data_IF_277233887905
#
_entry.id   IF_277233887905
#
_cell.length_a   1.000
_cell.length_b   1.000
_cell.length_c   1.000
_cell.angle_alpha   90.00
_cell.angle_beta   90.00
_cell.angle_gamma   90.00
#
_symmetry.space_group_name_H-M   'P 1'
#
loop_
_entity.id
_entity.type
_entity.pdbx_description
1 polymer ?
#
# COMPACT_ATOMS: atom_id res chain seq x y z
N UNK A 1 41.35 -29.89 57.58
CA UNK A 1 42.31 -29.28 57.00
C UNK A 1 43.08 -30.22 55.59
N UNK A 2 42.62 -30.49 54.71
CA UNK A 2 43.23 -31.48 53.77
C UNK A 2 42.95 -30.64 52.47
N UNK A 3 43.39 -29.69 51.25
CA UNK A 3 42.61 -29.05 50.47
C UNK A 3 42.79 -30.10 49.19
N UNK A 4 41.43 -30.36 48.76
CA UNK A 4 41.14 -30.99 47.57
C UNK A 4 41.04 -30.16 46.86
N UNK A 5 42.27 -30.15 45.86
CA UNK A 5 42.25 -29.04 44.93
C UNK A 5 41.84 -29.72 43.34
N UNK A 6 40.95 -29.02 42.67
CA UNK A 6 40.51 -30.52 41.15
C UNK A 6 41.40 -29.07 40.07
N UNK A 7 42.56 -30.43 39.56
CA UNK A 7 42.63 -29.88 38.49
C UNK A 7 42.06 -29.23 37.00
N UNK A 8 41.86 -28.16 36.38
CA UNK A 8 41.71 -27.66 35.62
C UNK A 8 41.76 -28.70 34.27
N UNK A 9 41.62 -29.62 33.19
CA UNK A 9 41.65 -29.88 32.10
C UNK A 9 41.68 -28.31 31.38
N UNK A 10 42.82 -28.13 30.90
CA UNK A 10 42.96 -27.22 29.19
C UNK A 10 42.54 -27.91 28.21
N UNK A 11 41.68 -26.91 27.51
CA UNK A 11 41.77 -26.75 25.66
C UNK A 11 40.78 -27.65 25.67
N UNK A 12 39.33 -27.15 24.87
CA UNK A 12 38.35 -27.52 24.21
C UNK A 12 38.25 -26.39 23.28
N UNK A 13 39.28 -26.14 22.50
CA UNK A 13 39.02 -24.61 21.97
C UNK A 13 38.42 -25.57 20.41
N UNK A 14 36.81 -25.88 20.23
CA UNK A 14 36.28 -25.55 19.25
C UNK A 14 34.84 -24.85 18.56
N UNK A 15 35.66 -23.91 17.46
CA UNK A 15 34.80 -22.92 17.02
C UNK A 15 33.33 -22.25 17.27
N UNK A 16 34.35 -20.70 17.11
CA UNK A 16 33.12 -19.58 17.15
C UNK A 16 32.44 -20.31 16.00
N UNK A 17 31.26 -20.43 15.92
CA UNK A 17 30.90 -20.81 14.79
C UNK A 17 29.53 -19.22 14.83
N UNK A 18 30.41 -18.40 14.17
CA UNK A 18 29.59 -17.10 13.49
C UNK A 18 28.85 -17.48 12.20
N UNK A 19 28.06 -18.33 12.43
CA UNK A 19 26.76 -17.97 11.68
C UNK A 19 26.07 -16.46 11.47
N UNK A 20 27.08 -16.02 9.82
CA UNK A 20 26.40 -14.92 9.43
C UNK A 20 24.93 -15.31 9.19
N UNK A 21 23.89 -14.97 10.38
CA UNK A 21 22.69 -15.21 9.45
C UNK A 21 22.44 -13.86 8.66
N UNK A 22 22.65 -14.42 7.21
CA UNK A 22 22.97 -13.68 6.80
C UNK A 22 21.13 -12.97 6.75
N UNK A 23 20.11 -12.12 6.88
CA UNK A 23 18.88 -11.40 6.96
C UNK A 23 18.20 -12.32 5.78
N UNK A 24 17.43 -13.35 6.00
CA UNK A 24 16.38 -14.09 5.22
C UNK A 24 15.81 -12.64 4.86
N UNK A 25 15.97 -12.28 3.31
CA UNK A 25 14.95 -10.71 2.89
C UNK A 25 14.08 -11.35 2.18
N UNK A 26 12.86 -11.38 3.14
CA UNK A 26 11.09 -11.98 2.27
C UNK A 26 11.29 -11.14 1.39
N UNK A 27 10.54 -12.30 0.29
CA UNK A 27 10.51 -11.93 -1.28
C UNK A 27 9.54 -10.66 -1.37
N UNK A 28 9.60 -9.99 -2.28
CA UNK A 28 8.68 -8.74 -2.54
C UNK A 28 6.95 -8.68 -2.16
N UNK A 29 6.79 -10.06 -2.96
CA UNK A 29 5.45 -10.63 -2.73
C UNK A 29 5.00 -10.70 -1.46
N UNK A 30 5.36 -11.05 -0.89
CA UNK A 30 5.53 -10.98 1.13
C UNK A 30 4.75 -9.71 1.50
N UNK A 31 5.30 -9.02 1.24
CA UNK A 31 5.05 -7.67 1.85
C UNK A 31 3.93 -6.95 1.04
N UNK A 32 3.28 -7.10 0.19
CA UNK A 32 2.08 -7.02 -0.40
C UNK A 32 1.06 -7.42 0.65
N UNK A 33 1.19 -7.88 1.34
CA UNK A 33 0.40 -8.17 2.83
C UNK A 33 0.21 -7.67 3.89
N UNK A 34 1.23 -6.67 4.00
CA UNK A 34 1.46 -5.81 4.37
C UNK A 34 0.89 -4.71 4.58
N UNK A 35 0.42 -4.30 3.58
CA UNK A 35 0.40 -2.81 2.90
C UNK A 35 -1.42 -2.71 3.29
N UNK A 36 -1.96 -1.30 3.51
CA UNK A 36 -2.98 -1.46 4.13
C UNK A 36 -4.77 -2.05 3.09
N UNK A 37 -5.28 -2.83 3.90
CA UNK A 37 -6.61 -2.89 2.82
C UNK A 37 -7.43 -2.20 3.13
N UNK A 38 -7.85 -2.16 1.70
CA UNK A 38 -9.09 -0.89 1.81
C UNK A 38 -10.12 -2.04 2.26
N UNK A 39 -11.07 -1.69 3.06
CA UNK A 39 -12.36 -2.10 4.01
C UNK A 39 -13.54 -2.37 2.75
N UNK A 40 -13.77 -1.91 2.35
CA UNK A 40 -15.03 -1.65 0.95
C UNK A 40 -14.15 -2.02 -0.26
N UNK A 41 -14.69 -3.22 -0.39
CA UNK A 41 -14.43 -4.04 -1.60
C UNK A 41 -14.96 -2.01 -3.17
N UNK A 42 -14.56 -2.31 -3.94
CA UNK A 42 -15.03 -1.53 -4.73
C UNK A 42 -15.20 -2.11 -6.20
N UNK A 43 -16.43 -1.27 -7.08
CA UNK A 43 -17.10 -1.92 -8.23
C UNK A 43 -16.19 -1.69 -9.63
N UNK A 44 -15.85 -2.23 -10.10
CA UNK A 44 -15.21 -2.03 -11.58
C UNK A 44 -15.92 -1.16 -11.90
N UNK A 45 -15.92 -0.45 -12.51
CA UNK A 45 -16.83 0.94 -13.80
C UNK A 45 -16.29 0.32 -15.54
N UNK A 46 -17.11 0.06 -16.23
CA UNK A 46 -16.48 -0.24 -17.22
C UNK A 46 -16.07 1.38 -17.72
N UNK A 47 -14.75 0.98 -18.84
CA UNK A 47 -14.10 -0.08 -19.62
C UNK A 47 -12.94 -0.41 -18.48
N UNK A 48 -13.05 -0.53 -17.37
CA UNK A 48 -11.80 -1.39 -16.49
C UNK A 48 -10.95 -0.37 -15.36
N UNK A 49 -11.78 0.78 -14.76
CA UNK A 49 -11.32 1.53 -13.78
C UNK A 49 -12.07 1.92 -12.40
N UNK A 50 -11.25 1.77 -11.90
CA UNK A 50 -12.12 2.43 -10.25
C UNK A 50 -11.24 3.54 -9.38
N UNK A 51 -12.43 4.13 -8.73
CA UNK A 51 -12.37 5.81 -8.26
C UNK A 51 -12.25 5.22 -6.33
N UNK A 52 -11.20 6.12 -6.18
CA UNK A 52 -11.12 5.90 -4.43
C UNK A 52 -9.62 6.76 -4.27
N UNK A 53 -10.06 7.60 -3.25
CA UNK A 53 -9.72 8.48 -2.56
C UNK A 53 -9.33 10.12 -4.03
N UNK A 54 -10.86 10.00 -4.11
CA UNK A 54 -11.04 10.89 -5.67
C UNK A 54 -10.19 10.97 -6.71
N UNK A 55 -9.08 9.40 -6.37
CA UNK A 55 -8.60 9.42 -7.96
C UNK A 55 -8.67 8.24 -8.95
N UNK A 56 -8.59 8.21 -9.93
CA UNK A 56 -8.93 7.30 -10.88
C UNK A 56 -7.80 6.45 -11.04
N UNK A 57 -8.36 4.80 -11.06
CA UNK A 57 -7.19 3.86 -10.89
C UNK A 57 -7.27 3.13 -12.04
N UNK A 58 -6.58 3.26 -12.65
CA UNK A 58 -6.65 1.89 -13.95
C UNK A 58 -5.90 1.45 -14.07
N UNK A 59 -5.86 -0.48 -14.73
CA UNK A 59 -5.06 -1.28 -15.00
C UNK A 59 -5.38 -2.16 -15.71
N UNK A 60 -4.37 -2.95 -16.68
CA UNK A 60 -4.77 -3.79 -17.37
C UNK A 60 -5.94 -5.49 -16.91
N UNK A 61 -5.58 -5.59 -15.57
CA UNK A 61 -6.36 -6.47 -14.98
C UNK A 61 -7.98 -6.27 -14.45
N UNK A 62 -7.87 -5.25 -14.54
CA UNK A 62 -9.69 -4.71 -14.78
C UNK A 62 -10.30 -4.43 -15.98
N UNK A 63 -9.71 -5.12 -17.17
CA UNK A 63 -9.93 -5.38 -18.78
C UNK A 63 -10.93 -6.30 -18.45
N UNK A 64 -10.86 -7.70 -17.59
CA UNK A 64 -11.55 -8.60 -17.83
C UNK A 64 -12.98 -8.67 -17.68
N UNK A 65 -14.11 -8.86 -18.21
CA UNK A 65 -15.38 -8.72 -18.02
C UNK A 65 -15.98 -9.20 -16.62
N UNK A 66 -15.23 -10.71 -16.34
CA UNK A 66 -15.54 -11.20 -15.09
C UNK A 66 -15.50 -10.46 -13.89
N UNK A 67 -14.08 -9.49 -14.13
CA UNK A 67 -13.85 -8.81 -12.62
C UNK A 67 -14.88 -7.78 -12.67
N UNK A 68 -16.23 -8.01 -11.60
CA UNK A 68 -16.97 -7.13 -10.75
C UNK A 68 -16.97 -6.36 -9.92
N UNK A 69 -15.82 -6.57 -8.94
CA UNK A 69 -15.81 -6.45 -7.61
C UNK A 69 -14.68 -6.83 -7.11
N UNK A 70 -13.56 -5.60 -6.89
CA UNK A 70 -12.11 -5.71 -6.29
C UNK A 70 -11.84 -5.34 -4.84
N UNK A 71 -10.96 -5.97 -3.99
CA UNK A 71 -10.47 -5.13 -2.73
C UNK A 71 -8.81 -4.74 -3.32
N UNK A 72 -8.61 -3.46 -2.40
CA UNK A 72 -7.91 -3.09 -3.00
C UNK A 72 -6.85 -3.21 -1.74
N UNK A 73 -5.51 -3.07 -1.79
CA UNK A 73 -4.41 -2.39 -0.73
C UNK A 73 -3.43 -1.52 -1.40
N UNK A 74 -2.77 -0.61 -0.56
CA UNK A 74 -2.04 0.13 -0.88
C UNK A 74 -1.21 1.21 0.22
N UNK A 75 -0.44 1.16 -0.06
CA UNK A 75 0.56 1.86 0.70
C UNK A 75 0.03 3.58 1.39
N UNK A 76 -0.05 4.05 2.33
CA UNK A 76 0.12 5.10 2.48
C UNK A 76 0.66 6.42 2.02
N UNK A 77 1.94 5.81 2.18
CA UNK A 77 3.05 7.45 1.65
C UNK A 77 3.31 6.78 0.36
N UNK A 78 2.72 6.34 -0.74
CA UNK A 78 2.86 5.88 -2.16
C UNK A 78 1.52 5.18 -2.52
N UNK A 79 0.47 6.46 -2.65
CA UNK A 79 -1.19 5.91 -3.34
C UNK A 79 -0.95 6.02 -5.11
N UNK A 80 0.46 5.85 -5.55
CA UNK A 80 0.37 6.38 -7.02
C UNK A 80 0.27 4.98 -7.50
N UNK A 81 0.25 3.77 -6.91
CA UNK A 81 0.03 2.14 -7.66
C UNK A 81 -0.37 1.85 -6.16
N UNK A 82 -1.66 1.22 -6.73
CA UNK A 82 -2.73 0.16 -5.92
C UNK A 82 -2.42 -1.18 -6.41
N UNK A 83 -2.63 -2.24 -5.14
CA UNK A 83 -2.74 -3.57 -5.90
C UNK A 83 -4.11 -3.71 -5.56
N UNK A 84 -4.29 -4.59 -6.23
CA UNK A 84 -5.76 -5.18 -6.85
C UNK A 84 -5.85 -6.82 -6.57
N UNK A 85 -6.98 -7.34 -5.49
CA UNK A 85 -7.28 -8.80 -5.24
C UNK A 85 -8.87 -8.97 -5.68
N UNK A 86 -8.87 -10.08 -5.98
CA UNK A 86 -10.27 -10.29 -6.04
C UNK A 86 -10.85 -10.38 -4.42
N UNK A 87 -12.63 -10.58 -4.57
CA UNK A 87 -13.22 -10.84 -3.66
C UNK A 87 -13.07 -11.95 -2.45
N UNK A 88 -12.54 -11.87 -1.20
CA UNK A 88 -12.11 -13.19 -0.20
C UNK A 88 -13.54 -14.49 -0.12
N UNK A 89 -13.83 -14.99 -0.76
CA UNK A 89 -14.99 -15.94 -0.69
C UNK A 89 -14.64 -17.17 0.63
N UNK A 90 -15.58 -17.46 1.33
CA UNK A 90 -15.61 -18.72 2.21
C UNK A 90 -14.68 -19.56 1.79
N UNK A 91 -14.46 -19.81 1.06
CA UNK A 91 -13.66 -21.54 0.49
C UNK A 91 -12.71 -20.80 -0.14
N UNK A 92 -12.44 -19.40 -0.39
CA UNK A 92 -11.22 -19.30 -1.32
C UNK A 92 -10.57 -17.86 -1.32
N UNK A 93 -9.09 -17.85 -0.48
CA UNK A 93 -8.31 -16.63 -0.52
C UNK A 93 -8.30 -15.45 -1.34
N UNK A 94 -8.28 -14.62 -1.09
CA UNK A 94 -8.43 -12.78 -1.92
C UNK A 94 -6.80 -13.41 -2.72
N UNK A 95 -7.34 -13.64 -3.91
CA UNK A 95 -6.11 -13.72 -4.74
C UNK A 95 -5.43 -12.41 -5.22
N UNK A 96 -4.14 -12.16 -5.68
CA UNK A 96 -3.61 -11.24 -6.71
C UNK A 96 -4.42 -11.23 -7.80
N UNK A 97 -4.33 -9.79 -8.76
CA UNK A 97 -4.97 -9.82 -9.99
C UNK A 97 -3.87 -8.94 -10.57
N UNK A 98 -3.63 -7.62 -9.96
CA UNK A 98 -2.88 -6.66 -10.62
C UNK A 98 -2.35 -5.29 -10.06
N UNK A 99 -1.54 -4.98 -10.63
CA UNK A 99 -0.98 -3.49 -9.85
C UNK A 99 -2.04 -2.64 -10.76
N UNK A 100 -2.76 -1.35 -10.13
CA UNK A 100 -3.38 -0.33 -10.64
C UNK A 100 -2.64 1.13 -10.38
N UNK A 101 -2.47 1.70 -11.70
CA UNK A 101 -1.77 3.22 -11.29
C UNK A 101 -3.07 4.39 -11.36
N UNK A 102 -2.58 5.35 -10.77
CA UNK A 102 -3.29 6.65 -11.11
C UNK A 102 -3.07 7.27 -12.33
N UNK A 103 -4.68 7.46 -12.79
CA UNK A 103 -4.68 7.73 -14.44
C UNK A 103 -4.07 9.01 -14.14
N UNK A 104 -4.02 9.92 -15.23
CA UNK A 104 -3.08 11.22 -15.81
C UNK A 104 -2.27 12.06 -14.50
N UNK A 105 -1.57 10.95 -13.72
CA UNK A 105 -0.74 11.73 -12.77
C UNK A 105 0.37 11.50 -13.21
N UNK A 106 1.14 12.56 -13.19
CA UNK A 106 2.54 13.03 -13.74
C UNK A 106 3.24 12.41 -12.73
N UNK A 107 3.33 12.94 -11.05
CA UNK A 107 4.33 12.95 -9.72
C UNK A 107 4.34 10.93 -9.99
N UNK A 108 5.44 10.98 -9.74
CA UNK A 108 6.07 9.81 -9.51
C UNK A 108 5.85 8.80 -7.82
N UNK A 109 5.68 10.16 -7.39
CA UNK A 109 5.37 9.76 -5.59
C UNK A 109 4.40 10.42 -5.13
N UNK A 110 3.25 10.01 -4.79
CA UNK A 110 2.23 10.72 -3.88
C UNK A 110 1.61 10.15 -2.46
N UNK A 111 1.37 10.78 -1.32
CA UNK A 111 1.57 10.22 -0.17
C UNK A 111 -0.07 10.74 0.05
N UNK A 112 -0.74 9.83 0.59
CA UNK A 112 -2.28 9.80 1.12
C UNK A 112 -2.34 11.22 2.20
N UNK A 113 -1.39 11.93 2.56
CA UNK A 113 -1.56 13.24 3.58
C UNK A 113 -1.26 13.95 2.81
N UNK A 114 -0.02 14.26 1.48
CA UNK A 114 -0.46 15.20 0.66
C UNK A 114 -1.28 15.44 -0.65
N UNK A 115 -2.04 14.13 -0.55
CA UNK A 115 -3.49 14.24 -1.56
C UNK A 115 -4.56 15.15 -0.66
N UNK A 116 -4.54 14.51 0.17
CA UNK A 116 -5.73 15.34 1.29
C UNK A 116 -5.28 16.73 1.36
N UNK A 117 -3.76 16.96 1.65
CA UNK A 117 -3.51 18.81 1.79
C UNK A 117 -4.35 19.70 0.42
N UNK A 118 -3.73 18.61 -0.91
CA UNK A 118 -3.85 19.00 -2.11
C UNK A 118 -5.49 19.58 -2.36
N UNK A 119 -6.28 18.66 -2.17
CA UNK A 119 -7.22 18.50 -2.07
C UNK A 119 -8.43 19.80 -1.49
N UNK A 120 -7.57 19.70 -0.39
CA UNK A 120 -8.17 20.84 0.99
C UNK A 120 -7.92 22.45 0.53
N UNK A 121 -6.57 22.72 -0.31
CA UNK A 121 -6.37 23.86 -0.56
C UNK A 121 -6.90 23.77 -2.11
N UNK A 122 -7.60 23.16 -2.95
CA UNK A 122 -8.28 23.21 -3.94
C UNK A 122 -10.12 23.65 -3.51
N UNK A 123 -10.81 23.09 -2.39
CA UNK A 123 -12.12 23.57 -1.78
C UNK A 123 -11.85 24.59 -1.49
N UNK A 124 -10.95 24.94 -0.48
CA UNK A 124 -10.59 26.64 -0.02
C UNK A 124 -10.59 27.49 -0.97
N UNK A 125 -10.19 27.19 -1.79
CA UNK A 125 -10.18 28.01 -3.33
C UNK A 125 -11.41 28.83 -3.80
N UNK A 126 -11.28 27.08 -4.25
CA UNK A 126 -13.29 27.04 -4.93
C UNK A 126 -13.73 28.17 -4.01
N UNK A 127 -13.68 28.06 -2.57
CA UNK A 127 -14.52 28.60 -1.60
C UNK A 127 -14.92 30.16 -1.81
N UNK A 128 -13.07 31.20 -2.45
CA UNK A 128 -12.90 31.98 -2.26
C UNK A 128 -13.37 32.13 -3.88
N UNK A 129 -13.29 31.76 -4.77
CA UNK A 129 -14.08 32.34 -5.80
C UNK A 129 -14.95 32.04 -6.10
N UNK A 130 -16.07 31.05 -5.30
CA UNK A 130 -17.65 31.68 -5.47
C UNK A 130 -18.22 32.73 -4.33
N UNK A 131 -17.24 33.34 -3.28
CA UNK A 131 -18.32 34.70 -2.26
C UNK A 131 -17.50 35.53 -3.41
N UNK A 132 -16.68 36.14 -4.29
CA UNK A 132 -15.88 37.07 -5.27
C UNK A 132 -16.94 37.11 -6.39
N UNK A 133 -17.72 35.79 -6.67
CA UNK A 133 -18.82 35.82 -8.06
C UNK A 133 -20.15 36.58 -7.31
N UNK A 134 -20.59 36.01 -6.28
CA UNK A 134 -21.48 37.03 -5.82
C UNK A 134 -21.71 37.74 -5.11
N UNK A 135 -20.24 38.77 -4.96
CA UNK A 135 -20.26 40.07 -5.04
C UNK A 135 -20.27 40.66 -6.05
N UNK A 136 -19.97 39.70 -7.07
CA UNK A 136 -19.59 40.83 -8.77
C UNK A 136 -21.01 40.85 -9.11
N UNK A 137 -22.02 39.59 -8.95
CA UNK A 137 -23.80 39.68 -9.44
C UNK A 137 -24.61 40.78 -9.18
N UNK A 138 -24.31 41.40 -7.82
CA UNK A 138 -25.33 42.11 -6.93
C UNK A 138 -24.88 44.34 -7.97
N UNK A 139 -24.17 44.13 -8.59
CA UNK A 139 -23.79 45.67 -9.03
C UNK A 139 -24.63 45.71 -10.79
#
# INVERSE_FOLDING_TARGET
MSELSPKLPSDESVDEIQDEVKPDVPDKQSFDLCLLKQESGRRVQKPGFVQIFNQIYQGDCLLDPQINKVRLRYDPNNITHILAYTEEKLDAPSRFLGVLKVRDMQEEKLSLTDLKLKQRLIFEGLRQLSLVRSSRSNC
#
